data_IF_476857115330
#
_entry.id   IF_476857115330
#
_cell.length_a   1.000
_cell.length_b   1.000
_cell.length_c   1.000
_cell.angle_alpha   90.00
_cell.angle_beta   90.00
_cell.angle_gamma   90.00
#
_symmetry.space_group_name_H-M   'P 1'
#
loop_
_entity.id
_entity.type
_entity.pdbx_description
1 polymer ?
#
# COMPACT_ATOMS: atom_id res chain seq x y z
N UNK A 1 -27.30 -5.60 -2.22
CA UNK A 1 -25.98 -6.68 -2.09
C UNK A 1 -25.50 -6.72 -1.37
N UNK A 2 -26.03 -7.71 -0.24
CA UNK A 2 -24.95 -7.62 1.25
C UNK A 2 -23.73 -8.65 0.77
N UNK A 3 -22.73 -7.87 0.94
CA UNK A 3 -20.96 -8.52 0.71
C UNK A 3 -21.19 -9.54 1.90
N UNK A 4 -21.07 -10.87 2.31
CA UNK A 4 -21.17 -10.90 3.32
C UNK A 4 -19.65 -10.85 3.77
N UNK A 5 -19.96 -10.18 5.18
CA UNK A 5 -18.56 -9.29 5.85
C UNK A 5 -17.17 -10.22 6.26
N UNK A 6 -17.90 -11.46 6.90
CA UNK A 6 -16.89 -12.28 7.37
C UNK A 6 -15.86 -12.83 5.61
N UNK A 7 -16.92 -13.28 5.00
CA UNK A 7 -16.26 -13.96 3.86
C UNK A 7 -15.47 -12.98 3.40
N UNK A 8 -15.62 -11.94 2.97
CA UNK A 8 -14.78 -10.52 2.54
C UNK A 8 -13.38 -10.48 3.49
N UNK A 9 -13.51 -10.46 4.76
CA UNK A 9 -12.69 -10.42 5.40
C UNK A 9 -11.64 -11.72 5.17
N UNK A 10 -11.97 -13.12 5.55
CA UNK A 10 -11.64 -13.74 5.22
C UNK A 10 -10.85 -14.22 3.68
N UNK A 11 -11.33 -13.38 2.49
CA UNK A 11 -11.33 -13.90 1.34
C UNK A 11 -9.05 -12.62 1.48
N UNK A 12 -9.45 -11.57 2.31
CA UNK A 12 -8.60 -10.66 2.32
C UNK A 12 -7.42 -10.95 3.28
N UNK A 13 -7.42 -11.80 4.17
CA UNK A 13 -6.40 -12.41 5.24
C UNK A 13 -5.90 -13.07 3.99
N UNK A 14 -6.50 -13.90 3.30
CA UNK A 14 -5.60 -15.50 2.36
C UNK A 14 -5.29 -14.73 1.53
N UNK A 15 -5.44 -13.61 0.68
CA UNK A 15 -4.73 -12.59 -0.32
C UNK A 15 -3.46 -12.42 0.43
N UNK A 16 -3.54 -11.93 1.57
CA UNK A 16 -2.20 -11.00 2.51
C UNK A 16 -1.57 -11.69 2.46
N UNK A 17 -1.29 -13.29 2.58
CA UNK A 17 -0.27 -14.18 2.86
C UNK A 17 0.01 -14.42 1.32
N UNK A 18 -0.59 -14.73 0.45
CA UNK A 18 0.09 -15.08 -0.66
C UNK A 18 0.34 -14.31 -1.49
N UNK A 19 1.75 -14.49 -2.36
CA UNK A 19 2.50 -14.09 -3.32
C UNK A 19 1.80 -14.35 -4.79
N UNK A 20 1.30 -13.79 -4.95
CA UNK A 20 0.74 -13.99 -6.65
C UNK A 20 1.20 -13.33 -7.65
N UNK A 21 1.67 -13.70 -8.79
CA UNK A 21 1.45 -12.98 -10.05
C UNK A 21 0.26 -13.32 -10.67
N UNK A 22 -0.25 -12.11 -11.42
CA UNK A 22 -1.46 -12.35 -12.16
C UNK A 22 -1.09 -11.48 -13.54
N UNK A 23 -0.51 -12.02 -14.89
CA UNK A 23 -0.23 -11.38 -16.02
C UNK A 23 -1.55 -10.15 -16.25
N UNK A 24 -0.85 -9.12 -16.25
CA UNK A 24 -1.42 -7.46 -16.68
C UNK A 24 -2.60 -7.45 -17.39
N UNK A 25 -2.94 -8.72 -18.60
CA UNK A 25 -3.65 -8.74 -19.46
C UNK A 25 -4.67 -9.11 -18.65
N UNK A 26 -4.88 -9.94 -17.28
CA UNK A 26 -5.40 -10.82 -16.71
C UNK A 26 -6.66 -9.47 -15.74
N UNK A 27 -5.30 -8.21 -15.71
CA UNK A 27 -6.01 -7.67 -15.04
C UNK A 27 -6.71 -6.39 -15.56
N UNK A 28 -6.48 -6.01 -17.15
CA UNK A 28 -7.00 -5.23 -17.85
C UNK A 28 -8.37 -6.02 -18.46
N UNK A 29 -8.20 -6.99 -18.50
CA UNK A 29 -9.48 -7.53 -19.10
C UNK A 29 -10.73 -7.96 -18.42
N UNK A 30 -10.02 -7.87 -16.40
CA UNK A 30 -11.23 -7.91 -15.38
C UNK A 30 -11.55 -6.49 -15.30
N UNK A 31 -11.38 -5.30 -16.03
CA UNK A 31 -11.66 -4.03 -15.81
C UNK A 31 -11.02 -3.25 -15.17
N UNK A 32 -9.71 -3.68 -14.62
CA UNK A 32 -9.09 -2.98 -13.43
C UNK A 32 -7.82 -2.11 -14.33
N UNK A 33 -7.91 -1.00 -13.62
CA UNK A 33 -6.60 -0.15 -14.54
C UNK A 33 -5.51 -0.54 -14.29
N UNK A 34 -4.43 -0.70 -15.65
CA UNK A 34 -3.17 -1.35 -14.83
C UNK A 34 -2.30 0.10 -15.70
N UNK A 35 -1.16 0.63 -14.92
CA UNK A 35 -0.15 1.29 -15.77
C UNK A 35 1.32 0.71 -16.00
N UNK A 36 1.92 0.72 -16.88
CA UNK A 36 3.22 0.31 -17.30
C UNK A 36 4.38 1.68 -17.58
N UNK A 37 5.41 1.51 -16.51
CA UNK A 37 6.85 2.13 -16.91
C UNK A 37 8.15 1.28 -16.95
N UNK A 38 8.96 1.91 -17.41
CA UNK A 38 10.33 1.35 -17.25
C UNK A 38 11.24 2.17 -16.43
N UNK A 39 11.86 2.13 -15.57
CA UNK A 39 12.76 2.51 -14.70
C UNK A 39 14.14 2.52 -15.24
N UNK A 40 14.79 3.00 -15.85
CA UNK A 40 15.65 3.92 -15.74
C UNK A 40 17.03 4.00 -14.91
N UNK A 41 18.34 3.73 -14.87
CA UNK A 41 19.30 4.55 -13.52
C UNK A 41 19.46 6.05 -13.55
N UNK A 42 19.06 6.18 -12.50
CA UNK A 42 18.85 7.60 -12.36
C UNK A 42 17.64 8.42 -12.25
N UNK A 43 16.59 7.78 -12.63
CA UNK A 43 15.13 7.29 -12.64
C UNK A 43 14.62 7.25 -10.99
N UNK A 44 13.69 8.15 -10.47
CA UNK A 44 12.71 7.40 -9.40
C UNK A 44 11.44 7.36 -10.01
N UNK A 45 10.80 6.32 -8.93
CA UNK A 45 9.42 5.99 -9.01
C UNK A 45 8.44 5.85 -7.75
N UNK A 46 7.74 6.69 -7.94
CA UNK A 46 6.84 7.23 -7.04
C UNK A 46 5.49 5.41 -6.76
N UNK A 47 5.43 5.01 -5.93
CA UNK A 47 4.15 4.71 -5.96
C UNK A 47 3.21 5.30 -4.47
N UNK A 48 1.75 5.40 -5.11
CA UNK A 48 1.12 6.42 -3.97
C UNK A 48 0.14 5.45 -3.23
N UNK A 49 -0.17 5.74 -1.83
CA UNK A 49 -0.95 5.14 -1.12
C UNK A 49 -2.15 4.03 -1.68
N UNK A 50 -2.07 2.39 -1.05
CA UNK A 50 -2.82 1.62 -1.49
C UNK A 50 -3.16 1.58 -3.27
N UNK A 51 -1.42 1.61 -4.17
CA UNK A 51 -1.32 1.31 -5.79
C UNK A 51 -0.23 -0.30 -5.27
N UNK A 52 -1.21 -1.00 -5.94
CA UNK A 52 -0.20 -2.29 -5.94
C UNK A 52 0.46 -2.02 -6.95
N UNK A 53 1.70 -2.58 -7.13
CA UNK A 53 2.46 -2.80 -7.78
C UNK A 53 3.87 -3.90 -7.82
N UNK A 54 3.86 -4.45 -9.08
CA UNK A 54 5.23 -5.27 -9.42
C UNK A 54 5.84 -5.14 -10.32
N UNK A 55 7.30 -5.62 -10.55
CA UNK A 55 7.99 -5.93 -11.41
C UNK A 55 8.75 -6.97 -11.38
N UNK A 56 9.84 -6.81 -12.87
CA UNK A 56 11.05 -7.43 -12.55
C UNK A 56 12.36 -6.58 -12.80
N UNK A 57 13.22 -7.06 -12.96
CA UNK A 57 14.48 -6.31 -13.78
C UNK A 57 15.20 -7.11 -15.12
N UNK A 58 14.94 -6.32 -16.10
CA UNK A 58 15.75 -6.46 -17.21
C UNK A 58 17.33 -7.42 -17.75
N UNK A 59 17.98 -7.14 -15.89
CA UNK A 59 19.26 -7.17 -16.14
C UNK A 59 19.85 -7.24 -14.39
N UNK A 60 21.32 -7.52 -14.37
CA UNK A 60 22.10 -6.98 -13.32
C UNK A 60 21.45 -5.40 -12.95
N UNK A 61 21.30 -5.17 -11.62
CA UNK A 61 20.92 -3.84 -10.95
C UNK A 61 21.37 -3.76 -9.93
N UNK A 62 21.34 -1.92 -9.19
CA UNK A 62 21.17 -1.77 -7.82
C UNK A 62 20.25 -1.15 -7.96
N UNK A 63 19.22 -0.63 -6.68
CA UNK A 63 17.72 -0.16 -6.64
C UNK A 63 17.66 0.12 -4.93
N UNK A 64 17.46 1.04 -4.92
CA UNK A 64 16.83 1.43 -3.00
C UNK A 64 15.51 1.86 -3.12
N UNK A 65 14.68 1.77 -2.15
CA UNK A 65 13.65 2.09 -1.85
C UNK A 65 13.27 2.27 -0.14
N UNK A 66 12.82 3.15 -0.23
CA UNK A 66 11.95 3.75 0.95
C UNK A 66 10.60 4.02 1.15
N UNK A 67 9.74 3.47 2.55
CA UNK A 67 8.34 4.34 2.62
C UNK A 67 9.02 5.74 3.30
N UNK A 68 7.32 6.69 3.02
CA UNK A 68 7.48 7.79 3.11
C UNK A 68 5.81 8.31 3.79
N UNK A 69 5.67 9.19 4.34
CA UNK A 69 4.32 9.65 4.68
C UNK A 69 4.28 11.01 5.17
N UNK A 70 3.46 11.92 3.78
CA UNK A 70 3.16 13.42 4.34
C UNK A 70 1.68 13.38 5.27
N UNK A 71 1.72 14.68 5.81
CA UNK A 71 0.58 14.62 6.26
C UNK A 71 -0.70 14.44 5.76
N UNK A 72 -1.11 14.48 4.20
CA UNK A 72 -1.85 13.59 3.42
C UNK A 72 -2.06 12.16 4.05
N UNK A 73 -1.26 12.06 4.19
CA UNK A 73 -1.10 10.23 3.91
C UNK A 73 -1.92 9.63 5.36
N UNK A 74 -1.85 10.64 6.34
CA UNK A 74 -2.53 10.46 7.58
C UNK A 74 -4.23 9.78 7.58
N UNK A 75 -4.49 10.68 6.55
CA UNK A 75 -5.69 9.72 6.29
C UNK A 75 -5.73 8.52 5.85
N UNK A 76 -5.35 8.11 4.92
CA UNK A 76 -4.87 6.62 4.44
C UNK A 76 -4.54 5.78 5.59
N UNK A 77 -3.55 6.24 6.50
CA UNK A 77 -2.96 5.78 7.79
C UNK A 77 -3.92 5.39 8.66
N UNK A 78 -4.84 6.12 8.90
CA UNK A 78 -6.16 5.64 9.81
C UNK A 78 -7.02 4.93 8.95
N UNK A 79 -7.52 4.66 8.03
CA UNK A 79 -8.09 3.56 7.24
C UNK A 79 -7.27 2.59 7.43
N UNK A 80 -6.11 2.58 7.29
CA UNK A 80 -5.13 0.91 6.76
C UNK A 80 -5.29 0.82 8.29
N UNK A 81 -5.34 1.19 9.71
CA UNK A 81 -5.18 0.87 10.95
C UNK A 81 -6.67 -0.05 10.92
N UNK A 82 -7.87 0.43 10.90
CA UNK A 82 -8.69 -0.10 10.90
C UNK A 82 -9.09 -1.32 10.58
N UNK A 83 -8.61 -1.20 8.53
CA UNK A 83 -8.90 -2.80 7.86
C UNK A 83 -7.99 -3.55 8.74
N UNK A 84 -6.25 -3.36 8.89
CA UNK A 84 -5.60 -4.30 9.95
C UNK A 84 -6.60 -4.95 11.28
N UNK A 85 -7.28 -3.45 11.92
CA UNK A 85 -7.51 -4.34 13.47
C UNK A 85 -9.02 -5.36 12.86
N UNK A 86 -9.64 -5.14 11.32
CA UNK A 86 -11.21 -6.13 10.87
C UNK A 86 -10.49 -7.26 10.24
N UNK A 87 -8.72 -7.24 10.41
CA UNK A 87 -8.55 -8.63 9.44
C UNK A 87 -7.23 -9.44 11.29
N UNK A 88 -7.56 -8.66 12.02
CA UNK A 88 -6.51 -9.57 12.95
C UNK A 88 -5.47 -9.87 12.87
N UNK A 89 -5.05 -8.09 12.28
CA UNK A 89 -3.46 -7.53 12.18
C UNK A 89 -3.17 -6.80 13.08
N UNK A 90 -1.44 -6.55 13.44
CA UNK A 90 -1.52 -5.48 14.74
C UNK A 90 -1.07 -4.58 13.67
N UNK A 91 -1.55 -3.19 14.25
CA UNK A 91 -1.23 -2.13 13.74
C UNK A 91 0.39 -1.92 13.52
N UNK A 92 1.09 -1.72 12.58
CA UNK A 92 2.79 -1.49 12.06
C UNK A 92 3.00 0.16 12.70
N UNK A 93 2.53 0.98 12.69
CA UNK A 93 2.17 2.09 13.14
C UNK A 93 1.18 2.54 13.67
N UNK A 94 0.90 3.18 15.32
CA UNK A 94 0.06 3.56 15.71
C UNK A 94 -0.22 5.12 15.68
N UNK A 95 -1.22 5.13 14.73
CA UNK A 95 -1.99 6.36 14.12
C UNK A 95 -2.33 7.87 14.86
N UNK A 96 -2.52 7.56 15.93
CA UNK A 96 -2.34 8.80 16.79
C UNK A 96 -1.50 9.08 17.54
N UNK A 97 -0.01 8.22 17.90
CA UNK A 97 1.35 8.79 17.68
C UNK A 97 1.98 9.40 17.14
N UNK A 98 1.64 9.36 15.27
CA UNK A 98 1.90 9.64 14.62
C UNK A 98 1.15 11.40 14.76
N UNK A 99 -0.08 11.63 14.61
CA UNK A 99 -1.38 12.61 15.00
C UNK A 99 -0.23 13.46 15.76
N UNK A 100 -0.44 12.92 17.17
CA UNK A 100 0.44 14.09 18.33
C UNK A 100 2.22 14.13 17.57
N UNK A 101 3.07 13.02 17.38
CA UNK A 101 4.09 14.07 16.54
C UNK A 101 4.02 14.96 15.82
N UNK A 102 3.29 14.66 15.19
CA UNK A 102 2.94 16.06 13.77
C UNK A 102 2.17 17.51 14.53
N UNK A 103 0.98 17.40 15.46
CA UNK A 103 1.00 18.23 16.23
C UNK A 103 1.94 18.97 17.06
N UNK A 104 2.80 18.57 17.32
CA UNK A 104 4.24 18.59 18.39
C UNK A 104 5.14 19.41 17.68
N UNK A 105 5.22 18.83 16.08
CA UNK A 105 5.61 19.72 14.96
C UNK A 105 5.31 21.15 14.66
N UNK A 106 4.30 21.51 15.13
CA UNK A 106 3.80 22.88 15.10
C UNK A 106 4.03 23.83 16.14
N UNK A 107 4.85 23.10 17.37
CA UNK A 107 5.09 23.96 18.67
C UNK A 107 6.32 24.55 18.10
N UNK A 108 6.68 26.02 18.47
CA UNK A 108 7.69 26.15 18.20
C UNK A 108 9.05 25.77 19.53
N UNK A 109 10.27 25.72 18.86
CA UNK A 109 10.83 25.18 20.41
C UNK A 109 11.23 26.83 21.31
#
# INVERSE_FOLDING_TARGET
MLINTKAYNASLTLLGEKTTLLSPDTVVASGIPCCRLVRNPGEFVITFPRAYHRGFNHGFNCGEAANFGTPKWLSVAKEAAVRRAAMNFLPMLFHQQLLYLLTMSFIPR
#
